data_IF_771795247828
#
_entry.id   IF_771795247828
#
_cell.length_a   1.000
_cell.length_b   1.000
_cell.length_c   1.000
_cell.angle_alpha   90.00
_cell.angle_beta   90.00
_cell.angle_gamma   90.00
#
_symmetry.space_group_name_H-M   'P 1'
#
loop_
_entity.id
_entity.type
_entity.pdbx_description
1 polymer ?
#
# COMPACT_ATOMS: atom_id res chain seq x y z
N UNK A 1 32.57 -44.34 18.10
CA UNK A 1 32.51 -42.88 17.56
C UNK A 1 32.23 -42.82 16.49
N UNK A 2 32.85 -43.27 15.24
CA UNK A 2 32.36 -43.52 13.62
C UNK A 2 30.99 -43.34 13.65
N UNK A 3 30.04 -44.46 14.14
CA UNK A 3 28.51 -44.80 13.65
C UNK A 3 27.95 -43.49 14.30
N UNK A 4 28.21 -42.54 15.67
CA UNK A 4 27.17 -41.49 15.77
C UNK A 4 27.75 -40.55 14.98
N UNK A 5 29.25 -40.05 14.42
CA UNK A 5 29.59 -39.61 13.78
C UNK A 5 28.73 -39.43 12.38
N UNK A 6 28.77 -40.43 11.44
CA UNK A 6 27.41 -40.95 10.57
C UNK A 6 26.08 -40.39 10.51
N UNK A 7 25.58 -40.59 12.01
CA UNK A 7 24.40 -40.30 12.17
C UNK A 7 24.15 -38.69 12.31
N UNK A 8 25.27 -37.85 12.68
CA UNK A 8 24.96 -36.53 12.87
C UNK A 8 25.38 -36.19 11.22
N UNK A 9 26.71 -36.79 10.29
CA UNK A 9 26.87 -36.32 9.52
C UNK A 9 25.36 -36.13 8.20
N UNK A 10 24.25 -37.24 8.38
CA UNK A 10 23.26 -38.00 7.65
C UNK A 10 22.30 -36.70 7.85
N UNK A 11 22.16 -36.36 9.41
CA UNK A 11 21.03 -35.66 10.17
C UNK A 11 21.57 -34.29 9.53
N UNK A 12 22.61 -33.86 9.66
CA UNK A 12 22.84 -32.44 8.74
C UNK A 12 23.11 -32.28 7.57
N UNK A 13 23.77 -33.81 6.58
CA UNK A 13 23.45 -33.53 4.77
C UNK A 13 21.79 -33.35 4.67
N UNK A 14 20.55 -34.36 5.37
CA UNK A 14 19.70 -33.66 5.55
C UNK A 14 18.37 -32.53 5.69
N UNK A 15 19.44 -31.89 6.70
CA UNK A 15 19.60 -30.18 6.93
C UNK A 15 19.74 -29.62 5.92
N UNK A 16 20.79 -29.72 5.70
CA UNK A 16 20.91 -29.01 4.26
C UNK A 16 20.15 -29.35 3.19
N UNK A 17 20.40 -30.63 2.57
CA UNK A 17 18.89 -30.67 1.87
C UNK A 17 18.02 -30.49 1.88
N UNK A 18 17.50 -30.04 2.93
CA UNK A 18 15.52 -29.40 3.32
C UNK A 18 15.85 -27.82 3.13
N UNK A 19 17.05 -27.15 3.03
CA UNK A 19 17.26 -25.76 3.05
C UNK A 19 17.43 -25.71 1.41
N UNK A 20 17.86 -26.73 0.75
CA UNK A 20 18.36 -26.52 -0.45
C UNK A 20 17.00 -26.71 -1.35
N UNK A 21 16.09 -27.35 -0.80
CA UNK A 21 15.17 -27.70 -1.47
C UNK A 21 13.94 -26.47 -1.45
N UNK A 22 13.49 -25.86 -2.56
CA UNK A 22 12.73 -24.68 -2.59
C UNK A 22 11.17 -24.53 -1.80
N UNK A 23 10.89 -25.75 -0.80
CA UNK A 23 9.73 -25.93 -0.59
C UNK A 23 10.03 -24.37 0.93
N UNK A 24 9.40 -23.62 0.22
CA UNK A 24 9.27 -22.49 1.16
C UNK A 24 8.60 -22.28 2.18
N UNK A 25 7.38 -23.52 2.74
CA UNK A 25 6.84 -23.69 4.35
C UNK A 25 7.77 -24.82 4.64
N UNK A 26 8.65 -25.62 4.54
CA UNK A 26 8.95 -26.42 5.27
C UNK A 26 10.44 -26.07 5.84
N UNK A 27 11.22 -24.71 4.69
CA UNK A 27 12.34 -23.76 5.20
C UNK A 27 11.74 -23.04 6.10
N UNK A 28 10.54 -22.18 6.19
CA UNK A 28 9.87 -21.60 7.44
C UNK A 28 9.93 -22.89 8.51
N UNK A 29 9.74 -24.06 8.58
CA UNK A 29 9.38 -24.83 9.96
C UNK A 29 10.80 -24.64 10.31
N UNK A 30 11.57 -25.08 9.45
CA UNK A 30 12.88 -25.63 9.84
C UNK A 30 13.33 -24.37 10.39
N UNK A 31 13.45 -23.33 10.15
CA UNK A 31 13.96 -22.08 10.69
C UNK A 31 13.02 -22.33 12.68
N UNK A 32 11.80 -22.00 12.59
CA UNK A 32 11.20 -22.39 13.63
C UNK A 32 11.84 -23.35 14.62
N UNK A 33 11.95 -24.24 14.25
CA UNK A 33 12.93 -25.69 15.07
C UNK A 33 14.27 -25.07 15.04
N UNK A 34 14.87 -24.10 14.40
CA UNK A 34 16.35 -24.47 14.54
C UNK A 34 15.87 -22.86 15.71
N UNK A 35 14.97 -21.85 15.65
CA UNK A 35 15.10 -20.74 16.27
C UNK A 35 14.69 -20.99 17.45
N UNK A 36 14.26 -22.08 17.98
CA UNK A 36 13.22 -22.90 19.04
C UNK A 36 14.82 -23.57 19.97
N UNK A 37 15.37 -23.99 18.93
CA UNK A 37 16.81 -24.65 19.53
C UNK A 37 17.78 -23.64 20.02
N UNK A 38 17.90 -22.48 19.47
CA UNK A 38 18.63 -21.35 19.64
C UNK A 38 18.40 -19.99 19.86
N UNK A 39 17.20 -20.09 20.35
CA UNK A 39 16.68 -19.18 21.05
C UNK A 39 17.15 -19.02 22.71
N UNK A 40 17.52 -20.36 23.39
CA UNK A 40 17.95 -20.46 24.56
C UNK A 40 19.28 -19.65 24.72
N UNK A 41 20.45 -20.12 25.91
CA UNK A 41 21.69 -19.91 25.85
C UNK A 41 22.66 -20.21 24.39
N UNK A 42 22.05 -20.39 23.36
CA UNK A 42 22.86 -20.91 22.02
C UNK A 42 23.58 -20.60 21.32
N UNK A 43 23.47 -19.28 21.46
CA UNK A 43 24.86 -18.35 20.65
C UNK A 43 26.14 -19.05 21.22
N UNK A 44 26.04 -18.62 22.86
CA UNK A 44 27.27 -19.35 23.44
C UNK A 44 28.02 -20.43 23.72
N UNK A 45 26.71 -21.37 23.61
CA UNK A 45 26.89 -22.66 23.68
C UNK A 45 27.56 -23.12 22.30
N UNK A 46 26.71 -22.39 21.23
CA UNK A 46 27.15 -23.21 19.88
C UNK A 46 28.55 -22.77 19.73
N UNK A 47 28.96 -21.74 19.76
CA UNK A 47 30.34 -21.14 19.93
C UNK A 47 31.43 -22.29 20.68
N UNK A 48 30.83 -22.08 21.86
CA UNK A 48 31.83 -22.73 22.96
C UNK A 48 31.99 -24.49 22.55
N UNK A 49 31.12 -25.39 21.49
CA UNK A 49 30.97 -26.97 20.77
C UNK A 49 31.76 -26.23 20.02
N UNK A 50 31.60 -25.61 19.35
CA UNK A 50 32.64 -25.54 17.98
C UNK A 50 34.10 -25.65 18.42
N UNK A 51 34.55 -24.85 19.20
CA UNK A 51 35.79 -24.03 20.41
C UNK A 51 36.14 -25.32 20.55
N UNK A 52 35.12 -26.47 21.01
CA UNK A 52 36.07 -27.47 22.16
C UNK A 52 36.26 -28.61 20.56
N UNK A 53 35.29 -28.89 19.83
CA UNK A 53 35.36 -29.80 18.53
C UNK A 53 37.00 -29.30 17.12
N UNK A 54 36.36 -28.20 17.89
CA UNK A 54 38.00 -27.36 16.51
C UNK A 54 39.29 -28.32 17.47
N UNK A 55 39.47 -27.78 18.53
CA UNK A 55 40.58 -28.14 19.65
C UNK A 55 40.65 -29.84 19.48
N UNK A 56 39.85 -30.47 19.55
CA UNK A 56 40.10 -31.69 19.43
C UNK A 56 40.24 -31.98 18.49
N UNK A 57 40.01 -31.77 16.77
CA UNK A 57 40.20 -31.66 15.60
C UNK A 57 42.04 -31.11 15.56
N UNK A 58 41.92 -30.26 15.79
CA UNK A 58 43.47 -29.93 16.19
C UNK A 58 44.43 -30.79 16.72
N UNK A 59 44.13 -31.66 17.94
CA UNK A 59 44.04 -32.83 18.99
C UNK A 59 44.38 -34.07 18.04
N UNK A 60 43.50 -34.67 17.21
CA UNK A 60 43.46 -35.59 16.60
C UNK A 60 44.82 -35.39 15.12
N UNK A 61 44.73 -34.30 14.62
CA UNK A 61 45.75 -33.67 13.29
C UNK A 61 47.20 -33.99 13.85
N UNK A 62 47.91 -33.33 15.30
CA UNK A 62 48.58 -33.57 15.64
C UNK A 62 49.48 -34.53 16.27
N UNK A 63 48.45 -35.51 16.61
CA UNK A 63 48.52 -36.93 16.90
C UNK A 63 48.76 -37.93 15.30
N UNK A 64 48.36 -37.53 14.82
CA UNK A 64 48.59 -38.34 12.82
C UNK A 64 50.08 -37.41 12.42
N UNK A 65 50.70 -36.41 12.65
CA UNK A 65 51.65 -35.40 12.43
C UNK A 65 52.60 -36.66 13.44
N UNK A 66 52.64 -36.72 14.45
CA UNK A 66 53.45 -37.40 15.17
C UNK A 66 53.63 -38.92 15.28
N UNK A 67 52.51 -39.52 14.07
CA UNK A 67 52.72 -41.05 14.13
C UNK A 67 53.40 -41.02 12.54
N UNK A 68 53.15 -40.38 12.05
CA UNK A 68 53.62 -40.04 10.75
C UNK A 68 55.43 -39.51 10.78
N UNK A 69 55.63 -38.96 11.81
CA UNK A 69 56.95 -38.49 11.76
C UNK A 69 57.87 -39.44 12.42
N UNK A 70 56.98 -40.82 13.72
CA UNK A 70 57.56 -41.64 13.83
C UNK A 70 58.05 -42.61 13.18
N UNK A 71 57.30 -42.92 12.30
CA UNK A 71 57.30 -43.86 11.01
C UNK A 71 58.43 -43.30 10.51
N UNK A 72 58.63 -42.54 10.10
CA UNK A 72 59.95 -41.40 9.35
C UNK A 72 60.86 -41.54 9.64
N UNK A 73 61.06 -41.81 10.91
CA UNK A 73 61.97 -41.90 12.20
C UNK A 73 62.47 -43.39 12.55
N UNK A 74 61.72 -44.33 12.58
CA UNK A 74 62.17 -46.03 12.82
C UNK A 74 62.48 -46.69 11.88
N UNK A 75 61.63 -46.33 10.60
CA UNK A 75 62.06 -46.56 9.32
C UNK A 75 61.01 -48.30 9.22
N UNK A 76 60.26 -48.60 10.34
CA UNK A 76 59.83 -50.31 10.07
C UNK A 76 58.25 -49.62 10.74
N UNK A 77 56.94 -49.30 10.59
CA UNK A 77 55.65 -49.04 10.95
C UNK A 77 55.14 -49.89 11.27
N UNK A 78 54.88 -50.91 12.61
CA UNK A 78 54.13 -51.62 13.40
C UNK A 78 52.65 -51.58 12.70
N UNK A 79 52.50 -53.03 12.30
CA UNK A 79 50.74 -53.44 12.30
C UNK A 79 49.74 -52.54 13.05
N UNK A 80 50.08 -52.66 14.41
CA UNK A 80 48.88 -52.16 14.99
C UNK A 80 49.18 -50.05 14.94
N UNK A 81 50.49 -49.41 14.38
CA UNK A 81 50.64 -47.86 14.09
C UNK A 81 49.62 -47.85 13.00
N UNK A 82 49.93 -48.92 11.96
CA UNK A 82 48.59 -48.40 10.78
C UNK A 82 47.16 -48.47 10.42
N UNK A 83 46.79 -49.30 11.65
CA UNK A 83 45.41 -49.64 12.13
C UNK A 83 44.81 -48.13 12.82
N UNK A 84 45.93 -47.87 13.84
CA UNK A 84 45.76 -46.63 14.51
C UNK A 84 45.96 -45.52 13.85
N UNK A 85 46.33 -45.04 12.49
CA UNK A 85 46.52 -44.43 11.68
C UNK A 85 44.84 -44.06 10.94
N UNK A 86 44.79 -45.21 10.45
CA UNK A 86 43.54 -45.34 9.05
C UNK A 86 42.62 -44.57 9.92
N UNK A 87 42.24 -45.10 11.73
CA UNK A 87 41.22 -44.51 12.33
C UNK A 87 41.18 -43.32 12.72
N UNK A 88 42.41 -43.11 13.18
CA UNK A 88 42.35 -41.28 13.56
C UNK A 88 42.15 -40.46 12.29
N UNK A 89 42.83 -41.13 11.19
CA UNK A 89 42.80 -40.16 9.69
C UNK A 89 41.31 -40.26 9.79
N UNK A 90 40.60 -41.11 9.57
CA UNK A 90 38.85 -41.38 9.24
C UNK A 90 38.46 -40.67 10.78
N UNK A 91 38.59 -40.54 11.77
CA UNK A 91 37.84 -39.72 12.65
C UNK A 91 38.11 -38.12 12.68
N UNK A 92 39.44 -37.86 12.63
CA UNK A 92 39.88 -36.82 12.49
C UNK A 92 39.06 -35.75 10.64
N UNK A 93 38.66 -36.94 9.61
CA UNK A 93 38.49 -36.23 8.56
C UNK A 93 36.84 -35.97 8.99
N UNK A 94 35.94 -37.00 9.41
CA UNK A 94 34.64 -37.00 9.93
C UNK A 94 34.27 -35.51 10.69
N UNK A 95 34.90 -35.49 11.35
CA UNK A 95 34.90 -34.50 12.94
C UNK A 95 35.03 -32.95 11.95
N UNK A 96 36.07 -32.55 11.13
CA UNK A 96 36.42 -31.57 10.25
C UNK A 96 35.32 -31.42 8.98
N UNK A 97 34.26 -32.58 8.49
CA UNK A 97 33.14 -32.65 7.80
C UNK A 97 32.15 -32.14 8.65
N UNK A 98 32.03 -32.31 9.39
CA UNK A 98 30.69 -31.90 10.26
C UNK A 98 31.04 -30.56 10.90
N UNK A 99 32.22 -30.31 11.37
CA UNK A 99 31.93 -28.89 11.81
C UNK A 99 32.41 -27.76 10.48
N UNK A 100 32.58 -28.12 9.24
CA UNK A 100 32.34 -27.94 8.02
C UNK A 100 30.73 -27.45 8.10
N UNK A 101 30.37 -28.64 7.52
CA UNK A 101 28.82 -28.50 7.43
C UNK A 101 28.11 -27.73 8.56
N UNK A 102 28.06 -27.57 9.88
CA UNK A 102 27.48 -27.11 11.01
C UNK A 102 27.31 -25.46 10.86
N UNK A 103 28.90 -25.45 10.47
CA UNK A 103 29.59 -24.10 9.85
C UNK A 103 28.59 -23.34 8.52
N UNK A 104 28.65 -24.21 7.44
CA UNK A 104 27.38 -23.93 6.15
C UNK A 104 26.13 -23.74 6.76
N UNK A 105 25.74 -24.64 7.52
CA UNK A 105 24.32 -24.55 8.29
C UNK A 105 24.01 -23.02 8.90
N UNK A 106 24.97 -22.86 10.15
CA UNK A 106 24.99 -21.16 10.69
C UNK A 106 24.55 -20.47 9.57
N UNK A 107 26.11 -20.19 8.67
CA UNK A 107 25.90 -19.11 7.90
C UNK A 107 24.70 -18.78 7.03
N UNK A 108 24.12 -20.53 6.40
CA UNK A 108 22.75 -20.38 5.50
C UNK A 108 21.67 -19.33 6.48
N UNK A 109 21.56 -19.72 7.73
CA UNK A 109 20.37 -19.79 8.76
C UNK A 109 20.42 -18.50 8.56
N UNK A 110 21.72 -17.40 8.71
CA UNK A 110 21.60 -16.18 9.08
C UNK A 110 21.03 -15.45 7.52
N UNK A 111 21.93 -15.75 6.55
CA UNK A 111 21.17 -15.51 5.07
C UNK A 111 19.61 -15.61 4.86
N UNK A 112 19.15 -16.68 5.25
CA UNK A 112 17.80 -17.59 4.88
C UNK A 112 16.60 -16.57 6.05
N UNK A 113 17.37 -15.99 7.12
CA UNK A 113 16.31 -14.53 8.50
C UNK A 113 16.65 -13.95 8.25
N UNK A 114 17.47 -13.33 7.21
CA UNK A 114 17.79 -12.04 6.54
C UNK A 114 16.63 -11.63 5.14
N UNK A 115 16.77 -13.17 4.70
CA UNK A 115 15.49 -13.22 3.23
C UNK A 115 14.19 -12.90 3.36
N UNK A 116 13.97 -14.08 4.59
CA UNK A 116 12.25 -13.87 5.60
C UNK A 116 12.13 -12.47 5.95
N UNK A 117 13.14 -11.52 6.90
CA UNK A 117 12.53 -10.66 7.23
C UNK A 117 12.43 -9.42 6.04
N UNK A 118 13.26 -9.80 4.90
CA UNK A 118 13.03 -9.15 3.68
C UNK A 118 11.52 -9.03 2.89
N UNK A 119 10.92 -10.84 2.76
CA UNK A 119 9.85 -11.06 2.20
C UNK A 119 8.74 -10.75 3.11
N UNK A 120 8.93 -10.66 4.39
CA UNK A 120 7.60 -10.11 5.09
C UNK A 120 7.62 -8.50 5.44
N UNK A 121 8.41 -7.90 5.25
CA UNK A 121 8.55 -6.09 4.68
C UNK A 121 8.01 -6.11 3.51
N UNK A 122 8.46 -7.00 2.52
CA UNK A 122 7.86 -7.26 0.92
C UNK A 122 5.93 -7.58 1.16
N UNK A 123 5.75 -7.44 2.10
CA UNK A 123 4.82 -8.45 2.23
C UNK A 123 3.84 -7.48 2.85
N UNK A 124 3.90 -6.98 3.77
CA UNK A 124 3.35 -5.84 4.48
C UNK A 124 3.23 -4.85 3.55
N UNK A 125 4.58 -4.64 2.79
CA UNK A 125 4.06 -3.19 1.67
C UNK A 125 3.33 -3.99 0.57
N UNK A 126 3.23 -4.91 -0.03
CA UNK A 126 2.45 -5.20 -0.70
C UNK A 126 0.84 -5.28 -0.11
N UNK A 127 0.50 -5.41 1.08
CA UNK A 127 -1.07 -5.30 1.63
C UNK A 127 -1.39 -3.48 1.78
N UNK A 128 -0.01 -2.52 2.18
CA UNK A 128 -0.26 -1.43 1.92
C UNK A 128 -0.26 -1.06 0.86
N UNK A 129 0.49 -1.08 -0.31
CA UNK A 129 0.08 -0.87 -1.48
C UNK A 129 -1.68 -1.77 -2.50
N UNK A 130 -1.88 -2.25 -1.97
CA UNK A 130 -3.24 -2.95 -2.36
C UNK A 130 -4.55 -2.28 -1.18
N UNK A 131 -4.31 -1.93 -0.33
CA UNK A 131 -5.39 -1.29 0.63
C UNK A 131 -5.20 0.24 -0.16
N UNK A 132 -3.64 0.65 -0.48
CA UNK A 132 -4.14 1.92 -1.16
C UNK A 132 -4.57 2.20 -2.52
N UNK A 133 -4.45 1.49 -3.43
CA UNK A 133 -4.69 1.08 -4.65
C UNK A 133 -6.50 0.60 -4.78
N UNK A 134 -7.05 0.11 -3.75
CA UNK A 134 -8.23 -0.02 -3.32
C UNK A 134 -8.98 1.62 -3.10
N UNK A 135 -8.48 2.22 -2.15
CA UNK A 135 -8.64 3.39 -1.65
C UNK A 135 -8.89 4.32 -3.18
N UNK A 136 -7.57 4.41 -3.78
CA UNK A 136 -7.36 5.20 -4.87
C UNK A 136 -8.72 5.00 -5.81
N UNK A 137 -9.04 3.84 -6.48
CA UNK A 137 -9.74 3.36 -7.29
C UNK A 137 -11.66 4.06 -6.85
N UNK A 138 -11.40 3.60 -5.64
CA UNK A 138 -13.04 4.65 -4.81
C UNK A 138 -13.06 5.76 -4.68
N UNK A 139 -11.75 6.47 -4.86
CA UNK A 139 -11.53 8.21 -5.03
C UNK A 139 -11.57 8.50 -5.91
N UNK A 140 -11.71 7.94 -7.54
CA UNK A 140 -11.58 8.17 -8.78
C UNK A 140 -13.07 7.71 -8.74
N UNK A 141 -14.11 6.66 -8.53
CA UNK A 141 -15.38 6.56 -8.80
C UNK A 141 -15.82 7.89 -7.88
N UNK A 142 -15.64 8.63 -7.26
CA UNK A 142 -16.57 9.75 -6.11
C UNK A 142 -15.66 11.11 -6.88
N UNK A 143 -15.07 11.11 -7.44
CA UNK A 143 -14.57 11.86 -8.43
C UNK A 143 -15.42 12.38 -9.97
N UNK A 144 -15.37 10.92 -9.89
CA UNK A 144 -16.37 10.77 -11.85
C UNK A 144 -17.75 11.38 -11.35
N UNK A 145 -18.19 10.58 -9.84
CA UNK A 145 -19.81 11.13 -9.80
C UNK A 145 -19.98 12.67 -9.21
N UNK A 146 -19.21 13.18 -9.23
CA UNK A 146 -18.37 15.03 -8.82
C UNK A 146 -18.52 15.79 -9.96
N UNK A 147 -17.59 15.19 -10.95
CA UNK A 147 -18.00 15.43 -12.09
C UNK A 147 -19.17 15.38 -12.75
N UNK A 148 -19.80 14.66 -12.93
CA UNK A 148 -20.88 14.60 -13.44
C UNK A 148 -21.98 15.16 -12.94
N UNK A 149 -21.85 15.21 -11.46
CA UNK A 149 -23.15 16.25 -11.21
C UNK A 149 -23.07 17.64 -11.35
N UNK A 150 -21.31 18.07 -11.65
CA UNK A 150 -20.80 19.47 -11.79
C UNK A 150 -21.28 19.91 -13.13
N UNK A 151 -21.69 18.80 -14.03
CA UNK A 151 -21.77 19.19 -15.50
C UNK A 151 -23.43 18.95 -15.20
N UNK A 152 -24.20 18.42 -14.79
CA UNK A 152 -25.25 18.72 -14.40
C UNK A 152 -25.49 19.98 -14.22
N UNK A 153 -25.51 20.58 -13.14
CA UNK A 153 -25.44 21.61 -12.23
C UNK A 153 -25.14 23.13 -13.44
N UNK A 154 -24.00 22.23 -14.11
CA UNK A 154 -23.42 23.54 -15.07
C UNK A 154 -25.03 23.58 -16.27
N UNK A 155 -25.44 22.58 -16.43
CA UNK A 155 -25.99 23.01 -17.55
C UNK A 155 -27.59 23.37 -17.09
N UNK A 156 -28.15 22.77 -15.46
CA UNK A 156 -29.20 23.74 -14.98
C UNK A 156 -29.15 25.35 -14.96
N UNK A 157 -28.08 25.65 -14.52
CA UNK A 157 -27.29 27.19 -14.56
C UNK A 157 -27.54 27.84 -15.94
N UNK A 158 -26.82 26.94 -16.66
CA UNK A 158 -27.39 27.39 -17.71
C UNK A 158 -28.96 27.90 -19.09
N UNK A 159 -29.93 26.73 -18.63
CA UNK A 159 -31.20 26.93 -18.70
C UNK A 159 -31.66 27.99 -17.81
N UNK A 160 -31.36 28.18 -16.82
CA UNK A 160 -32.19 28.86 -15.73
C UNK A 160 -31.48 30.11 -15.98
N UNK A 161 -30.16 30.49 -16.34
CA UNK A 161 -29.86 31.90 -17.04
C UNK A 161 -30.79 32.32 -18.03
N UNK A 162 -30.34 31.49 -19.38
CA UNK A 162 -31.58 31.73 -20.07
C UNK A 162 -32.80 31.94 -19.90
N UNK A 163 -33.44 31.30 -19.42
CA UNK A 163 -35.72 31.55 -18.37
C UNK A 163 -35.01 32.75 -18.06
N UNK A 164 -34.42 33.36 -16.92
CA UNK A 164 -33.97 34.43 -16.49
C UNK A 164 -33.97 35.98 -17.55
N UNK A 165 -33.23 36.01 -18.58
CA UNK A 165 -33.05 36.45 -19.71
C UNK A 165 -34.27 36.84 -20.47
N UNK A 166 -35.02 35.56 -20.84
CA UNK A 166 -36.51 35.70 -21.49
C UNK A 166 -37.59 36.15 -20.54
N UNK A 167 -37.56 35.93 -19.17
CA UNK A 167 -38.26 36.78 -17.97
C UNK A 167 -37.97 37.80 -18.14
N UNK A 168 -36.63 38.66 -18.10
CA UNK A 168 -36.25 39.83 -18.13
C UNK A 168 -36.63 40.88 -19.20
N UNK A 169 -36.80 39.94 -20.74
CA UNK A 169 -37.49 41.02 -21.49
C UNK A 169 -38.69 40.95 -21.83
N UNK A 170 -39.60 39.90 -21.15
CA UNK A 170 -40.83 39.85 -21.32
C UNK A 170 -41.56 41.12 -19.75
N UNK A 171 -40.47 41.38 -19.20
CA UNK A 171 -41.04 42.12 -17.83
C UNK A 171 -40.49 43.59 -18.76
N UNK A 172 -39.56 43.69 -19.00
CA UNK A 172 -39.20 45.18 -20.12
C UNK A 172 -40.49 45.32 -21.10
N UNK A 173 -41.11 44.05 -21.22
CA UNK A 173 -42.08 44.45 -22.36
C UNK A 173 -42.99 45.11 -22.01
N UNK A 174 -44.01 44.03 -20.90
CA UNK A 174 -44.98 44.75 -19.89
C UNK A 174 -44.44 45.40 -19.36
N UNK A 175 -43.84 46.32 -18.51
CA UNK A 175 -43.46 47.26 -18.54
C UNK A 175 -43.82 48.82 -19.55
N UNK A 176 -43.37 48.35 -20.72
CA UNK A 176 -43.82 49.26 -21.86
C UNK A 176 -44.88 49.51 -21.94
N UNK A 177 -45.81 48.22 -21.70
CA UNK A 177 -47.16 48.56 -22.38
C UNK A 177 -47.91 49.31 -20.91
N UNK A 178 -47.54 48.68 -19.51
CA UNK A 178 -48.08 49.71 -18.97
C UNK A 178 -47.87 51.23 -18.80
N UNK A 179 -46.77 51.55 -19.32
CA UNK A 179 -46.43 52.98 -20.04
C UNK A 179 -47.14 53.49 -21.01
N UNK A 180 -47.51 52.76 -22.01
CA UNK A 180 -48.21 53.19 -22.96
C UNK A 180 -49.71 53.15 -22.82
N UNK A 181 -50.08 52.71 -21.36
CA UNK A 181 -51.72 52.43 -21.18
C UNK A 181 -52.02 53.56 -20.15
N UNK A 182 -50.84 53.69 -19.14
CA UNK A 182 -50.82 54.80 -18.53
C UNK A 182 -50.81 55.98 -18.86
N UNK A 183 -50.00 56.41 -20.12
CA UNK A 183 -50.23 57.40 -21.16
C UNK A 183 -51.45 57.89 -21.41
N UNK A 184 -52.21 56.68 -22.56
CA UNK A 184 -53.35 56.58 -22.80
C UNK A 184 -54.83 57.23 -21.89
N UNK A 185 -54.39 56.51 -21.18
CA UNK A 185 -55.76 56.94 -19.56
C UNK A 185 -54.92 58.07 -19.02
N UNK A 186 -53.90 58.99 -18.49
CA UNK A 186 -53.85 60.02 -18.89
C UNK A 186 -54.76 61.27 -19.88
N UNK A 187 -54.11 60.66 -21.01
CA UNK A 187 -55.06 61.46 -22.18
C UNK A 187 -56.30 61.42 -22.14
N UNK A 188 -56.93 60.43 -22.17
CA UNK A 188 -58.55 60.35 -21.60
C UNK A 188 -59.34 60.77 -20.72
N UNK A 189 -57.95 61.05 -19.39
CA UNK A 189 -58.57 61.57 -18.33
C UNK A 189 -58.72 63.25 -18.41
N UNK A 190 -57.62 63.80 -19.58
CA UNK A 190 -57.21 64.76 -19.80
C UNK A 190 -58.71 65.16 -20.25
N UNK A 191 -58.66 64.58 -21.59
CA UNK A 191 -60.30 64.76 -22.96
C UNK A 191 -61.60 64.82 -21.87
N UNK A 192 -61.53 63.65 -20.88
CA UNK A 192 -62.96 63.62 -20.08
C UNK A 192 -62.89 65.02 -19.52
N UNK A 193 -61.72 65.62 -19.06
CA UNK A 193 -61.99 67.52 -18.29
C UNK A 193 -62.02 68.17 -19.19
N UNK A 194 -61.50 68.09 -20.46
CA UNK A 194 -61.99 69.04 -21.10
C UNK A 194 -63.10 69.22 -21.53
N UNK A 195 -63.87 67.70 -22.06
CA UNK A 195 -65.41 67.97 -22.19
C UNK A 195 -66.19 68.20 -20.81
N UNK A 196 -65.52 67.80 -19.44
CA UNK A 196 -66.28 68.57 -18.82
C UNK A 196 -66.53 69.86 -18.51
N UNK A 197 -65.53 70.56 -18.71
CA UNK A 197 -65.17 72.12 -18.75
C UNK A 197 -66.26 72.36 -20.23
N UNK A 198 -66.29 71.67 -21.24
CA UNK A 198 -66.95 72.21 -22.22
C UNK A 198 -68.62 72.44 -22.05
N UNK A 199 -69.01 70.85 -21.09
CA UNK A 199 -70.20 70.99 -20.87
C UNK A 199 -70.34 71.96 -19.71
N UNK A 200 -70.10 72.25 -18.20
CA UNK A 200 -70.03 73.11 -17.67
C UNK A 200 -71.01 74.86 -18.17
N UNK A 201 -69.33 75.09 -19.21
CA UNK A 201 -69.94 76.20 -20.14
C UNK A 201 -71.21 76.42 -20.76
N UNK A 202 -71.82 75.41 -21.55
CA UNK A 202 -72.94 74.93 -22.36
C UNK A 202 -73.90 74.66 -21.36
N UNK A 203 -73.92 74.59 -20.33
CA UNK A 203 -74.94 74.77 -18.83
C UNK A 203 -75.31 76.44 -19.25
N UNK A 204 -73.87 77.14 -18.35
CA UNK A 204 -73.47 78.71 -18.03
C UNK A 204 -74.41 79.33 -19.51
N UNK A 205 -74.22 78.69 -20.56
CA UNK A 205 -74.50 79.43 -21.70
C UNK A 205 -76.16 79.49 -21.65
N UNK A 206 -76.49 77.96 -21.77
CA UNK A 206 -77.75 77.89 -21.91
C UNK A 206 -79.10 78.83 -20.52
N UNK A 207 -78.30 79.07 -19.28
CA UNK A 207 -78.55 79.44 -18.05
C UNK A 207 -78.89 81.09 -18.53
N UNK A 208 -77.37 81.68 -19.74
CA UNK A 208 -77.93 83.46 -20.05
C UNK A 208 -79.16 83.20 -20.98
N UNK A 209 -79.25 82.10 -22.08
CA UNK A 209 -80.29 82.26 -22.64
C UNK A 209 -81.08 82.29 -22.20
N UNK A 210 -81.51 81.46 -21.56
CA UNK A 210 -83.04 81.41 -20.62
C UNK A 210 -83.42 82.67 -20.10
N UNK A 211 -81.89 83.09 -19.39
CA UNK A 211 -82.27 84.01 -18.58
C UNK A 211 -82.47 85.99 -19.32
N UNK A 212 -82.16 85.58 -20.62
CA UNK A 212 -82.71 86.47 -22.00
C UNK A 212 -83.82 85.98 -22.07
N UNK A 213 -84.26 85.18 -22.30
CA UNK A 213 -85.91 84.99 -22.98
C UNK A 213 -86.96 85.07 -22.10
N UNK A 214 -86.36 85.58 -20.68
CA UNK A 214 -87.57 85.66 -19.84
C UNK A 214 -87.67 86.96 -19.01
N UNK A 215 -86.93 88.16 -19.85
CA UNK A 215 -87.34 89.28 -20.02
C UNK A 215 -87.63 89.85 -21.11
#
# INVERSE_FOLDING_TARGET
MIQLLFFVLFAEGTMAFLLLVKIGPLRELFIKSLDQLKAGKGPATVKTIAGTMSVILLSSLMSIVKIQNKGAKLGTMSPMDQVLWRTHLLEASLIGFTLFLGFIIDRMHHYIKKLIGLRSRVGLSKEEVESLEKERSQLKNKDNKASKEIKLLKEEISTLSENLKKLKSESEEKDKKIETAEAHIASLQKQSADLLLEYDRLLEDNHNLQNHASG
#
